data_IF_388435243933
#
_entry.id   IF_388435243933
#
_cell.length_a   1.000
_cell.length_b   1.000
_cell.length_c   1.000
_cell.angle_alpha   90.00
_cell.angle_beta   90.00
_cell.angle_gamma   90.00
#
_symmetry.space_group_name_H-M   'P 1'
#
loop_
_entity.id
_entity.type
_entity.pdbx_description
1 polymer ?
#
# COMPACT_ATOMS: atom_id res chain seq x y z
N UNK A 1 1.81 11.36 20.90
CA UNK A 1 2.93 11.07 19.93
C UNK A 1 1.94 10.41 18.31
N UNK A 2 0.95 10.10 18.22
CA UNK A 2 0.26 10.45 17.12
C UNK A 2 0.28 11.43 16.32
N UNK A 3 -0.20 12.39 17.33
CA UNK A 3 -0.04 13.56 16.35
C UNK A 3 1.45 14.24 15.47
N UNK A 4 2.25 14.19 16.23
CA UNK A 4 3.45 14.01 16.07
C UNK A 4 4.26 13.76 14.88
N UNK A 5 4.20 12.07 14.83
CA UNK A 5 4.01 11.41 13.87
C UNK A 5 3.34 11.51 12.51
N UNK A 6 2.23 12.04 13.09
CA UNK A 6 1.33 12.32 11.80
C UNK A 6 1.89 13.32 11.23
N UNK A 7 2.05 14.66 11.74
CA UNK A 7 2.37 16.04 11.35
C UNK A 7 4.14 15.56 10.29
N UNK A 8 4.60 15.26 11.03
CA UNK A 8 6.14 14.68 10.69
C UNK A 8 5.87 13.99 8.99
N UNK A 9 4.79 13.18 9.26
CA UNK A 9 4.60 12.57 7.61
C UNK A 9 4.06 13.53 6.68
N UNK A 10 3.09 14.12 6.85
CA UNK A 10 2.79 15.66 5.97
C UNK A 10 3.83 16.24 6.07
N UNK A 11 4.21 16.53 6.60
CA UNK A 11 5.29 17.34 6.17
C UNK A 11 6.48 17.18 5.31
N UNK A 12 6.83 15.59 5.38
CA UNK A 12 7.56 14.95 4.68
C UNK A 12 6.90 14.59 3.19
N UNK A 13 5.48 14.43 3.35
CA UNK A 13 5.05 13.76 1.99
C UNK A 13 4.82 15.52 1.57
N UNK A 14 4.55 16.56 1.88
CA UNK A 14 4.99 18.18 1.44
C UNK A 14 6.15 18.11 0.90
N UNK A 15 7.09 18.21 1.56
CA UNK A 15 8.12 18.12 1.38
C UNK A 15 8.82 17.25 -0.05
N UNK A 16 8.65 15.78 -0.37
CA UNK A 16 8.96 15.13 -1.06
C UNK A 16 7.73 15.53 -2.48
N UNK A 17 6.83 15.96 -2.06
CA UNK A 17 5.76 16.72 -3.17
C UNK A 17 6.34 18.01 -4.22
N UNK A 18 6.92 18.63 -3.21
CA UNK A 18 7.63 20.17 -3.49
C UNK A 18 9.22 19.78 -4.39
N UNK A 19 9.62 19.27 -4.18
CA UNK A 19 10.82 18.68 -4.44
C UNK A 19 10.63 18.15 -5.95
N UNK A 20 9.79 17.03 -6.28
CA UNK A 20 9.02 16.27 -7.37
C UNK A 20 8.52 17.43 -8.29
N UNK A 21 7.78 18.58 -7.55
CA UNK A 21 7.11 19.27 -8.80
C UNK A 21 8.28 20.20 -9.43
N UNK A 22 9.43 21.04 -8.66
CA UNK A 22 10.69 21.91 -9.07
C UNK A 22 11.04 20.69 -9.89
N UNK A 23 11.10 19.33 -10.15
CA UNK A 23 11.97 18.75 -10.68
C UNK A 23 11.45 18.26 -11.86
N UNK A 24 10.07 17.89 -12.05
CA UNK A 24 9.38 17.83 -13.24
C UNK A 24 9.38 19.24 -13.99
N UNK A 25 9.17 20.06 -13.30
CA UNK A 25 9.05 21.81 -13.85
C UNK A 25 10.38 22.16 -14.74
N UNK A 26 11.69 21.80 -14.43
CA UNK A 26 12.98 22.06 -14.30
C UNK A 26 13.73 20.70 -15.18
N UNK A 27 13.21 19.49 -15.31
CA UNK A 27 14.04 18.21 -15.88
C UNK A 27 13.05 17.75 -16.52
N UNK A 28 11.74 18.16 -16.74
CA UNK A 28 10.58 17.79 -17.65
C UNK A 28 10.33 16.01 -17.30
N UNK A 29 10.23 15.53 -17.93
CA UNK A 29 9.87 13.71 -17.74
C UNK A 29 11.03 13.02 -17.57
N UNK A 30 11.68 12.84 -16.63
CA UNK A 30 12.72 11.57 -16.91
C UNK A 30 12.57 10.32 -16.73
N UNK A 31 13.17 9.52 -17.34
CA UNK A 31 12.65 7.96 -16.61
C UNK A 31 12.31 7.80 -15.35
N UNK A 32 12.85 8.34 -13.86
CA UNK A 32 12.90 8.23 -12.97
C UNK A 32 11.78 8.91 -12.33
N UNK A 33 11.36 10.01 -13.02
CA UNK A 33 10.08 10.90 -12.33
C UNK A 33 8.97 10.05 -13.19
N UNK A 34 9.18 9.57 -14.31
CA UNK A 34 7.99 8.34 -14.63
C UNK A 34 8.17 7.30 -14.28
N UNK A 35 8.52 6.68 -13.42
CA UNK A 35 8.78 5.14 -12.69
C UNK A 35 7.96 6.15 -11.19
N UNK A 36 8.11 6.97 -10.31
CA UNK A 36 7.50 7.52 -9.37
C UNK A 36 5.91 7.90 -9.75
N UNK A 37 5.68 8.42 -11.09
CA UNK A 37 4.47 8.15 -11.21
C UNK A 37 4.00 6.59 -11.54
N UNK A 38 4.14 6.16 -11.83
CA UNK A 38 3.92 4.44 -11.90
C UNK A 38 3.84 3.88 -10.65
N UNK A 39 4.49 4.05 -10.05
CA UNK A 39 4.55 3.52 -8.12
C UNK A 39 3.61 4.36 -7.43
N UNK A 40 3.30 5.71 -7.92
CA UNK A 40 2.19 6.02 -7.31
C UNK A 40 0.52 5.98 -7.98
N UNK A 41 0.64 5.49 -8.78
CA UNK A 41 -0.75 5.10 -10.10
C UNK A 41 -1.10 3.66 -9.56
N UNK A 42 -0.01 2.69 -9.27
CA UNK A 42 -0.23 1.73 -8.90
C UNK A 42 -0.69 1.38 -7.46
N UNK A 43 0.25 2.58 -6.42
CA UNK A 43 -0.46 2.74 -4.87
C UNK A 43 -2.01 2.86 -5.07
N UNK A 44 -2.11 4.03 -5.44
CA UNK A 44 -3.75 4.38 -5.81
C UNK A 44 -4.85 3.25 -6.00
N UNK A 45 -4.22 2.49 -7.64
CA UNK A 45 -5.21 1.51 -7.59
C UNK A 45 -5.06 0.49 -6.50
N UNK A 46 -4.37 -0.26 -6.13
CA UNK A 46 -4.26 -1.02 -4.97
C UNK A 46 -4.86 -0.47 -3.70
N UNK A 47 -4.88 0.92 -3.51
CA UNK A 47 -5.62 1.69 -2.28
C UNK A 47 -7.21 1.36 -2.59
N UNK A 48 -7.40 1.86 -3.69
CA UNK A 48 -8.81 2.17 -4.15
C UNK A 48 -9.40 0.51 -4.28
N UNK A 49 -8.58 -0.51 -4.78
CA UNK A 49 -9.27 -1.52 -4.68
C UNK A 49 -9.42 -2.71 -3.20
N UNK A 50 -8.56 -2.02 -2.09
CA UNK A 50 -8.31 -2.33 -0.83
C UNK A 50 -9.69 -1.80 -0.01
N UNK A 51 -9.83 -0.64 -0.40
CA UNK A 51 -10.94 0.10 0.01
C UNK A 51 -12.33 -0.73 -0.56
N UNK A 52 -12.90 -0.80 -1.60
CA UNK A 52 -13.78 -1.87 -2.09
C UNK A 52 -13.99 -3.26 -1.46
N UNK A 53 -12.78 -3.72 -1.65
CA UNK A 53 -12.89 -4.98 -0.86
C UNK A 53 -13.45 -5.02 0.76
N UNK A 54 -12.87 -3.95 1.72
CA UNK A 54 -13.34 -3.80 2.85
C UNK A 54 -14.88 -3.23 3.26
N UNK A 55 -14.85 -2.68 2.06
CA UNK A 55 -16.72 -2.28 2.09
C UNK A 55 -17.91 -3.12 1.76
N UNK A 56 -17.34 -3.72 1.03
CA UNK A 56 -18.17 -5.07 -0.04
C UNK A 56 -18.01 -6.48 0.62
N UNK A 57 -16.91 -6.58 1.82
CA UNK A 57 -16.92 -8.03 1.91
C UNK A 57 -16.43 -8.20 3.47
N UNK A 58 -17.08 -8.96 3.94
CA UNK A 58 -17.20 -9.45 5.50
C UNK A 58 -16.92 -10.59 5.48
N UNK A 59 -15.12 -10.84 5.70
CA UNK A 59 -14.56 -12.21 5.74
C UNK A 59 -13.77 -12.61 6.90
N UNK A 60 -13.36 -13.63 7.43
CA UNK A 60 -12.55 -13.64 8.23
C UNK A 60 -11.43 -13.06 8.15
N UNK A 61 -10.49 -12.15 9.27
CA UNK A 61 -8.89 -11.61 8.98
C UNK A 61 -7.81 -12.41 7.75
N UNK A 62 -8.01 -13.18 7.88
CA UNK A 62 -6.99 -14.79 7.23
C UNK A 62 -7.46 -14.62 5.70
N UNK A 63 -9.38 -15.38 5.78
CA UNK A 63 -9.78 -14.70 4.17
C UNK A 63 -9.50 -13.37 3.40
N UNK A 64 -9.43 -12.53 4.60
CA UNK A 64 -9.69 -11.24 3.68
C UNK A 64 -8.12 -11.04 3.10
N UNK A 65 -7.38 -11.22 4.13
CA UNK A 65 -5.87 -10.86 3.50
C UNK A 65 -5.51 -12.25 2.49
N UNK A 66 -5.72 -12.94 2.57
CA UNK A 66 -5.61 -14.35 1.42
C UNK A 66 -6.27 -13.44 -0.29
N UNK A 67 -7.36 -12.99 0.28
CA UNK A 67 -7.95 -12.68 -1.34
C UNK A 67 -7.03 -11.33 -1.19
N UNK A 68 -6.84 -10.45 -0.67
CA UNK A 68 -6.04 -8.94 -0.98
C UNK A 68 -4.66 -9.68 -1.26
N UNK A 69 -3.73 -10.46 -0.82
CA UNK A 69 -2.47 -10.98 -1.48
C UNK A 69 -2.81 -11.45 -3.36
N UNK A 70 -4.02 -12.55 -3.41
CA UNK A 70 -4.15 -12.66 -4.19
C UNK A 70 -5.04 -11.60 -5.50
N UNK A 71 -5.53 -10.62 -5.46
CA UNK A 71 -5.55 -8.93 -6.12
C UNK A 71 -4.31 -8.34 -6.08
N UNK A 72 -4.24 -7.87 -5.13
CA UNK A 72 -2.61 -7.19 -5.10
C UNK A 72 -1.92 -7.95 -6.00
N UNK A 73 -0.95 -9.37 -6.36
CA UNK A 73 -0.18 -9.93 -7.16
C UNK A 73 -0.67 -9.56 -8.21
N UNK A 74 -2.69 -10.27 -8.60
CA UNK A 74 -2.63 -9.96 -10.06
C UNK A 74 -2.62 -8.81 -10.47
N UNK A 75 -2.97 -7.52 -9.97
CA UNK A 75 -2.95 -6.03 -10.13
C UNK A 75 -1.31 -5.59 -10.69
N UNK A 76 -0.37 -6.22 -9.26
CA UNK A 76 0.94 -5.82 -9.60
C UNK A 76 2.02 -6.14 -10.81
N UNK A 77 1.04 -7.30 -11.21
CA UNK A 77 1.33 -8.49 -12.48
C UNK A 77 1.23 -7.56 -14.29
N UNK A 78 -0.28 -7.08 -13.79
CA UNK A 78 -0.90 -6.85 -15.14
C UNK A 78 -0.26 -5.25 -15.07
N UNK A 79 -0.37 -4.49 -14.20
CA UNK A 79 0.20 -3.43 -13.77
C UNK A 79 1.79 -3.08 -14.85
N UNK A 80 2.77 -4.49 -14.12
CA UNK A 80 4.05 -4.28 -14.29
C UNK A 80 4.14 -4.67 -15.77
N UNK A 81 3.52 -5.35 -15.99
CA UNK A 81 2.98 -6.00 -17.89
C UNK A 81 3.18 -4.67 -18.64
N UNK A 82 1.99 -3.66 -18.23
CA UNK A 82 1.57 -2.72 -19.46
C UNK A 82 2.66 -2.02 -19.04
N UNK A 83 3.41 -1.62 -17.97
CA UNK A 83 4.75 -0.77 -18.01
C UNK A 83 5.87 -0.67 -18.14
N UNK A 84 5.87 -2.04 -18.28
CA UNK A 84 7.45 -3.34 -18.58
C UNK A 84 8.30 -3.19 -17.79
N UNK A 85 8.08 -2.99 -16.11
CA UNK A 85 8.79 -3.32 -15.66
C UNK A 85 9.47 -4.82 -14.88
N UNK A 86 8.55 -5.97 -15.79
CA UNK A 86 8.89 -7.25 -16.14
C UNK A 86 9.26 -7.95 -17.01
N UNK A 87 10.30 -8.20 -17.54
CA UNK A 87 10.19 -9.54 -18.51
C UNK A 87 9.17 -10.43 -18.04
N UNK A 88 8.51 -11.26 -19.49
CA UNK A 88 7.85 -12.34 -19.26
C UNK A 88 8.33 -13.54 -18.41
N UNK A 89 9.67 -13.90 -18.45
CA UNK A 89 9.95 -14.93 -17.58
C UNK A 89 10.11 -14.99 -16.39
N UNK A 90 10.00 -13.52 -15.71
CA UNK A 90 10.40 -13.09 -14.20
C UNK A 90 9.31 -12.85 -13.51
N UNK A 91 7.73 -13.24 -13.87
CA UNK A 91 7.09 -13.11 -13.40
C UNK A 91 6.69 -13.09 -12.17
N UNK A 92 7.02 -14.29 -11.85
CA UNK A 92 7.21 -15.14 -10.14
C UNK A 92 7.85 -14.08 -9.23
N UNK A 93 8.94 -13.14 -9.76
CA UNK A 93 8.99 -12.16 -8.75
C UNK A 93 7.81 -11.02 -8.22
N UNK A 94 7.04 -10.69 -8.75
CA UNK A 94 5.70 -9.89 -8.23
C UNK A 94 5.08 -10.79 -6.75
N UNK A 95 5.06 -12.14 -6.93
CA UNK A 95 4.19 -12.47 -5.63
C UNK A 95 5.58 -12.60 -4.21
N UNK A 96 6.66 -12.45 -4.32
CA UNK A 96 7.94 -12.24 -3.53
C UNK A 96 7.42 -11.29 -2.99
N UNK A 97 7.75 -10.02 -3.67
CA UNK A 97 7.63 -8.26 -3.43
C UNK A 97 6.02 -8.48 -2.79
N UNK A 98 5.01 -8.56 -3.64
CA UNK A 98 3.88 -8.43 -2.89
C UNK A 98 3.70 -9.29 -1.31
N UNK A 99 4.14 -10.53 -0.86
CA UNK A 99 4.20 -11.61 -0.38
C UNK A 99 4.82 -10.27 1.07
N UNK A 100 6.37 -10.18 0.98
CA UNK A 100 6.81 -9.49 1.95
C UNK A 100 5.95 -8.20 2.45
N UNK A 101 5.76 -7.12 2.04
CA UNK A 101 4.82 -6.14 2.42
C UNK A 101 2.88 -6.77 2.65
N UNK A 102 2.57 -7.53 2.16
CA UNK A 102 1.54 -8.06 2.88
C UNK A 102 1.43 -9.09 4.08
N UNK A 103 2.66 -9.54 4.51
CA UNK A 103 2.85 -9.68 5.73
C UNK A 103 3.08 -8.73 6.85
N UNK A 104 3.95 -7.54 6.50
CA UNK A 104 3.91 -6.81 7.13
C UNK A 104 2.61 -5.55 7.62
N UNK A 105 1.88 -5.80 6.93
CA UNK A 105 0.53 -5.21 6.59
C UNK A 105 -0.24 -5.98 7.59
N UNK A 106 -0.31 -7.53 7.61
CA UNK A 106 -1.12 -8.24 8.40
C UNK A 106 -0.23 -8.12 9.63
N UNK A 107 0.82 -8.12 10.04
CA UNK A 107 1.10 -7.78 11.38
C UNK A 107 0.50 -6.75 12.13
N UNK A 108 0.90 -5.74 11.30
CA UNK A 108 0.28 -4.59 11.89
C UNK A 108 -1.40 -4.29 12.52
N UNK A 109 -1.87 -4.38 11.39
CA UNK A 109 -3.27 -5.11 11.84
C UNK A 109 -3.90 -5.40 12.89
N UNK A 110 -3.02 -6.87 12.89
CA UNK A 110 -3.46 -7.95 14.09
C UNK A 110 -2.79 -7.24 15.49
N UNK A 111 -2.15 -6.04 15.34
CA UNK A 111 -1.55 -5.93 16.73
C UNK A 111 -2.55 -4.39 16.62
N UNK A 112 -3.00 -4.08 15.79
CA UNK A 112 -4.06 -2.70 15.92
C UNK A 112 -5.13 -3.45 16.76
N UNK A 113 -6.07 -4.67 16.09
CA UNK A 113 -7.04 -5.02 16.45
C UNK A 113 -7.12 -5.66 17.89
N UNK A 114 -5.66 -6.55 17.91
CA UNK A 114 -5.73 -7.11 19.32
C UNK A 114 -5.66 -5.97 20.30
N UNK A 115 -5.03 -4.21 20.44
CA UNK A 115 -5.09 -3.37 21.15
C UNK A 115 -6.57 -2.93 21.39
N UNK A 116 -7.40 -3.24 20.67
CA UNK A 116 -8.84 -2.28 20.17
C UNK A 116 -9.60 -3.55 20.76
N UNK A 117 -9.65 -4.52 21.14
CA UNK A 117 -9.95 -5.77 21.40
C UNK A 117 -9.86 -5.53 22.79
N UNK A 118 -8.42 -5.24 23.63
CA UNK A 118 -8.15 -5.23 24.84
C UNK A 118 -8.72 -3.60 25.57
N UNK A 119 -8.69 -2.45 24.73
CA UNK A 119 -9.31 -1.26 24.99
C UNK A 119 -10.66 -1.64 25.33
N UNK A 120 -11.57 -2.20 24.42
CA UNK A 120 -13.03 -2.79 24.77
C UNK A 120 -13.17 -3.37 25.91
N UNK A 121 -12.39 -4.13 25.97
CA UNK A 121 -12.85 -5.14 27.16
C UNK A 121 -12.02 -4.22 28.81
N UNK A 122 -11.50 -3.46 28.34
CA UNK A 122 -11.31 -2.64 29.91
C UNK A 122 -12.36 -2.25 29.76
N UNK A 123 -13.24 -1.44 28.93
CA UNK A 123 -14.43 -0.63 29.06
C UNK A 123 -15.78 -1.16 29.87
N UNK A 124 -15.73 -2.62 29.58
CA UNK A 124 -16.74 -3.31 30.08
C UNK A 124 -16.55 -4.22 31.63
N UNK A 125 -15.41 -4.02 31.55
CA UNK A 125 -15.11 -4.62 33.30
C UNK A 125 -15.08 -3.62 34.26
N UNK A 126 -15.59 -2.62 34.12
CA UNK A 126 -16.12 -1.47 35.20
C UNK A 126 -17.23 -1.28 35.05
#
# INVERSE_FOLDING_TARGET
MKRILRDTCILASLMILSVFAISVIWMGLTAEIVLVFQLFALSFVIALVNYLLDEYLSLSIIGNYLLKYIIATAIVMLFGFVVGWFYQSNFWMAFVYVGVVLVLAYMVDAIKTRKDIEYINSRIKK
#
